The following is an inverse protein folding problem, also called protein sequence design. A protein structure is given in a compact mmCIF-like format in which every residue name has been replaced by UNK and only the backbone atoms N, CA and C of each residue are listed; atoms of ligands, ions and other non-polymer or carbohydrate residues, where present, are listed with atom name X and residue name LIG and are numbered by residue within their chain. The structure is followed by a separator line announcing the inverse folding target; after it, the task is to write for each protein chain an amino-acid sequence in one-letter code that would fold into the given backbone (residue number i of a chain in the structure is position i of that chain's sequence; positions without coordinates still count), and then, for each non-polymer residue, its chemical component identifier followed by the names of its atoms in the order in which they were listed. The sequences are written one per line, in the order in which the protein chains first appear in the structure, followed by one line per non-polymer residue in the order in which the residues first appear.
data_IF_146650090388
#
_entry.id   IF_146650090388
#
_cell.length_a   1.000
_cell.length_b   1.000
_cell.length_c   1.000
_cell.angle_alpha   90.00
_cell.angle_beta   90.00
_cell.angle_gamma   90.00
#
_symmetry.space_group_name_H-M   'P 1'
#
loop_
_entity.id
_entity.type
_entity.pdbx_description
1 polymer ?
#
# COMPACT_ATOMS: atom_id res chain seq x y z
N UNK A 1 -7.79 -32.87 -5.34
CA UNK A 1 -8.74 -31.95 -4.39
C UNK A 1 -8.99 -30.82 -5.62
N UNK A 2 -10.55 -30.88 -5.96
CA UNK A 2 -10.91 -30.06 -7.21
C UNK A 2 -10.87 -28.69 -6.77
N UNK A 3 -10.13 -28.31 -7.69
CA UNK A 3 -9.66 -26.67 -7.79
C UNK A 3 -11.08 -26.09 -7.68
N UNK A 4 -12.73 -26.36 -7.39
CA UNK A 4 -14.04 -25.92 -7.26
C UNK A 4 -13.91 -25.82 -5.39
N UNK A 5 -13.36 -27.03 -5.35
CA UNK A 5 -13.44 -27.23 -3.62
C UNK A 5 -12.33 -26.54 -2.61
N UNK A 6 -11.20 -26.47 -3.52
CA UNK A 6 -10.41 -25.49 -2.95
C UNK A 6 -11.06 -24.00 -2.94
N UNK A 7 -11.21 -23.67 -3.74
CA UNK A 7 -12.24 -21.97 -4.21
C UNK A 7 -12.93 -21.99 -2.92
N UNK A 8 -13.91 -22.91 -2.91
CA UNK A 8 -15.11 -22.79 -1.68
C UNK A 8 -14.08 -22.35 -0.54
N UNK A 9 -13.55 -23.65 -0.39
CA UNK A 9 -12.80 -23.72 0.97
C UNK A 9 -11.76 -22.33 1.47
N UNK A 10 -11.48 -21.14 0.46
CA UNK A 10 -10.68 -20.34 0.80
C UNK A 10 -11.35 -18.63 0.71
N UNK A 11 -12.87 -19.21 -0.04
CA UNK A 11 -13.27 -18.02 -0.15
C UNK A 11 -13.09 -17.55 -1.43
N UNK A 12 -12.48 -18.09 -2.30
CA UNK A 12 -12.02 -17.43 -3.61
C UNK A 12 -13.00 -17.05 -4.76
N UNK A 13 -13.43 -15.62 -4.96
CA UNK A 13 -14.39 -15.87 -5.80
C UNK A 13 -14.36 -16.45 -7.65
N UNK A 14 -15.09 -16.82 -7.44
CA UNK A 14 -15.14 -17.95 -9.22
C UNK A 14 -15.93 -17.26 -9.75
N UNK A 15 -15.39 -16.68 -11.39
CA UNK A 15 -16.07 -16.29 -12.36
C UNK A 15 -16.20 -17.02 -13.18
N UNK A 16 -17.14 -17.14 -13.91
CA UNK A 16 -17.38 -17.80 -15.36
C UNK A 16 -18.20 -17.20 -16.30
N UNK A 17 -18.17 -15.64 -16.38
CA UNK A 17 -18.46 -14.54 -17.38
C UNK A 17 -17.72 -14.60 -18.72
N UNK A 18 -16.82 -15.30 -18.52
CA UNK A 18 -15.48 -14.70 -19.68
C UNK A 18 -14.96 -16.62 -20.30
N UNK A 19 -15.25 -16.43 -21.82
CA UNK A 19 -14.51 -17.35 -22.34
C UNK A 19 -12.96 -17.11 -22.51
N UNK A 20 -12.09 -18.22 -22.91
CA UNK A 20 -10.91 -17.74 -23.42
C UNK A 20 -10.57 -16.85 -24.40
N UNK A 21 -11.34 -16.49 -25.17
CA UNK A 21 -11.18 -15.43 -26.20
C UNK A 21 -10.67 -14.47 -25.67
N UNK A 22 -12.46 -14.05 -24.65
CA UNK A 22 -12.53 -12.95 -24.24
C UNK A 22 -11.31 -12.78 -23.14
N UNK A 23 -11.17 -13.82 -22.69
CA UNK A 23 -9.87 -13.57 -21.54
C UNK A 23 -8.41 -13.25 -22.22
N UNK A 24 -8.49 -14.17 -23.35
CA UNK A 24 -6.88 -13.51 -24.43
C UNK A 24 -7.14 -12.41 -24.54
N UNK A 25 -7.95 -11.23 -24.55
CA UNK A 25 -7.81 -10.25 -24.75
C UNK A 25 -7.50 -9.56 -23.75
N UNK A 26 -8.38 -9.47 -22.81
CA UNK A 26 -7.69 -8.68 -21.31
C UNK A 26 -6.51 -8.84 -21.15
N UNK A 27 -5.82 -10.04 -21.45
CA UNK A 27 -4.56 -10.43 -21.06
C UNK A 27 -3.44 -9.56 -21.75
N UNK A 28 -3.47 -9.03 -23.25
CA UNK A 28 -3.27 -8.61 -24.00
C UNK A 28 -2.94 -7.46 -23.54
N UNK A 29 -4.07 -6.55 -22.95
CA UNK A 29 -4.95 -5.12 -22.29
C UNK A 29 -3.54 -4.94 -21.58
N UNK A 30 -3.21 -6.33 -20.81
CA UNK A 30 -2.22 -5.81 -19.32
C UNK A 30 -3.46 -5.07 -18.37
N UNK A 31 -4.55 -5.34 -18.37
CA UNK A 31 -5.43 -4.56 -17.45
C UNK A 31 -5.37 -5.79 -15.96
N UNK A 32 -5.09 -6.67 -15.82
CA UNK A 32 -4.91 -7.38 -14.58
C UNK A 32 -3.09 -8.04 -14.81
N UNK A 33 -3.17 -8.25 -13.62
CA UNK A 33 -1.86 -9.25 -13.20
C UNK A 33 -2.66 -10.81 -13.30
N UNK A 34 -1.86 -11.26 -13.88
CA UNK A 34 -2.46 -13.21 -14.11
C UNK A 34 -1.35 -13.90 -13.55
N UNK A 35 -1.82 -14.85 -13.07
CA UNK A 35 -0.55 -16.57 -12.68
C UNK A 35 -1.77 -17.86 -13.20
N UNK A 36 -0.93 -18.34 -14.00
CA UNK A 36 -1.72 -19.69 -14.66
C UNK A 36 -1.69 -20.96 -13.86
N UNK A 37 -2.28 -21.96 -13.62
CA UNK A 37 -1.74 -23.61 -13.34
C UNK A 37 -2.66 -24.24 -13.74
N UNK A 38 -1.40 -25.46 -13.79
CA UNK A 38 -1.82 -26.89 -14.62
C UNK A 38 -2.39 -27.12 -13.80
N UNK A 39 -3.59 -28.39 -14.84
CA UNK A 39 -4.51 -29.26 -14.42
C UNK A 39 -3.77 -30.24 -13.86
N UNK A 40 -2.34 -30.69 -14.41
CA UNK A 40 -1.13 -31.91 -14.20
C UNK A 40 -0.36 -31.15 -12.61
N UNK A 41 -0.41 -30.24 -12.46
CA UNK A 41 0.76 -29.49 -11.23
C UNK A 41 0.12 -30.73 -9.93
N UNK A 42 1.06 -31.05 -9.64
CA UNK A 42 0.88 -31.46 -8.15
C UNK A 42 0.82 -30.43 -6.93
N UNK A 43 -0.10 -31.01 -5.42
CA UNK A 43 -0.33 -30.27 -4.63
C UNK A 43 0.77 -29.50 -4.03
N UNK A 44 1.89 -29.60 -4.19
CA UNK A 44 2.93 -28.88 -3.10
C UNK A 44 3.68 -27.92 -4.37
N UNK A 45 3.62 -28.12 -5.63
CA UNK A 45 4.10 -26.85 -6.76
C UNK A 45 3.05 -26.11 -6.50
N UNK A 46 1.62 -26.37 -6.98
CA UNK A 46 0.96 -25.52 -6.71
C UNK A 46 0.77 -24.30 -5.51
N UNK A 47 0.81 -24.86 -4.01
CA UNK A 47 1.53 -24.24 -2.95
C UNK A 47 2.28 -23.08 -3.24
N UNK A 48 3.77 -23.73 -3.94
CA UNK A 48 4.28 -22.79 -3.88
C UNK A 48 4.00 -21.56 -4.81
N UNK A 49 3.72 -21.82 -6.30
CA UNK A 49 3.19 -20.57 -6.98
C UNK A 49 2.29 -19.90 -6.55
N UNK A 50 1.71 -20.42 -5.36
CA UNK A 50 -0.34 -19.70 -5.28
C UNK A 50 1.05 -18.71 -4.38
N UNK A 51 1.41 -19.20 -3.01
CA UNK A 51 2.35 -18.62 -2.05
C UNK A 51 3.07 -17.43 -2.78
N UNK A 52 4.19 -17.76 -3.74
CA UNK A 52 4.71 -16.56 -4.07
C UNK A 52 4.02 -15.65 -5.26
N UNK A 53 2.95 -15.91 -4.93
CA UNK A 53 2.12 -14.98 -5.81
C UNK A 53 1.42 -13.58 -5.16
N UNK A 54 2.06 -13.82 -3.94
CA UNK A 54 1.27 -12.80 -2.60
C UNK A 54 2.79 -12.93 -1.72
N UNK A 55 3.60 -12.11 -2.80
CA UNK A 55 4.82 -11.48 -2.05
C UNK A 55 5.25 -10.82 -0.58
N UNK A 56 3.85 -10.56 -0.18
CA UNK A 56 4.04 -9.86 0.95
C UNK A 56 2.92 -10.42 1.79
N UNK A 57 3.42 -10.82 3.37
CA UNK A 57 3.22 -11.27 4.67
C UNK A 57 1.37 -10.86 5.10
N UNK A 58 0.65 -11.24 5.12
CA UNK A 58 -0.49 -10.93 5.74
C UNK A 58 -0.53 -9.89 7.03
N UNK A 59 -1.33 -9.06 7.02
CA UNK A 59 -1.12 -7.90 8.20
C UNK A 59 -1.13 -9.07 9.75
N UNK A 60 -1.46 -10.01 10.05
CA UNK A 60 -1.73 -11.15 10.96
C UNK A 60 -0.15 -11.81 10.95
N UNK A 61 0.25 -12.37 10.51
CA UNK A 61 1.56 -12.83 10.37
C UNK A 61 2.26 -12.21 10.36
N UNK A 62 2.49 -10.47 10.27
CA UNK A 62 3.42 -9.54 10.32
C UNK A 62 3.33 -9.79 12.08
N UNK A 63 2.17 -9.47 12.32
CA UNK A 63 2.23 -9.10 13.98
C UNK A 63 2.53 -10.23 14.59
N UNK A 64 2.41 -11.35 14.41
CA UNK A 64 2.82 -12.73 14.77
C UNK A 64 4.40 -12.26 15.13
N UNK A 65 5.06 -12.15 14.28
CA UNK A 65 6.56 -11.81 14.03
C UNK A 65 6.93 -10.48 14.66
N UNK A 66 6.27 -9.91 15.33
CA UNK A 66 6.77 -8.49 16.23
C UNK A 66 6.37 -7.15 15.28
N UNK A 67 5.94 -7.06 14.21
CA UNK A 67 5.93 -6.08 13.85
C UNK A 67 4.51 -5.39 13.82
N UNK A 68 4.50 -3.96 13.51
CA UNK A 68 3.10 -3.63 14.31
C UNK A 68 3.04 -2.37 13.59
N UNK A 69 2.11 -3.11 12.43
CA UNK A 69 1.62 -2.60 11.18
C UNK A 69 1.33 -1.34 11.09
N UNK A 70 -0.10 -0.88 12.12
CA UNK A 70 -0.57 0.38 12.41
C UNK A 70 0.78 1.93 12.81
N UNK A 71 1.87 1.11 12.84
CA UNK A 71 3.08 2.19 13.35
C UNK A 71 3.93 1.96 12.12
N UNK A 72 4.37 1.18 11.34
CA UNK A 72 5.39 0.58 10.65
C UNK A 72 5.02 1.13 9.58
N UNK A 73 3.84 0.74 8.74
CA UNK A 73 3.02 1.09 7.43
C UNK A 73 3.04 2.49 7.33
N UNK A 74 2.84 3.30 8.47
CA UNK A 74 2.76 4.39 8.32
C UNK A 74 3.88 5.67 7.71
N UNK A 75 3.86 5.78 6.29
CA UNK A 75 5.02 7.03 6.05
C UNK A 75 5.34 7.85 7.22
N UNK A 76 6.59 7.94 7.54
CA UNK A 76 6.51 9.35 8.32
C UNK A 76 6.19 10.20 8.03
N UNK A 77 5.32 10.97 8.54
CA UNK A 77 4.75 12.40 8.62
C UNK A 77 5.33 13.73 9.27
N UNK A 78 6.29 14.86 8.65
CA UNK A 78 6.87 15.71 9.50
C UNK A 78 5.65 17.12 8.89
N UNK A 79 5.38 17.73 10.16
CA UNK A 79 4.72 18.70 10.09
C UNK A 79 5.74 19.78 9.79
N UNK A 80 5.56 20.98 9.19
CA UNK A 80 5.92 22.04 8.91
C UNK A 80 4.86 23.07 8.91
N UNK A 81 5.36 24.33 10.25
CA UNK A 81 4.93 25.26 10.12
C UNK A 81 5.81 26.43 9.92
N UNK A 82 5.47 27.55 9.37
CA UNK A 82 6.98 28.68 8.56
C UNK A 82 5.98 29.68 8.25
N UNK A 83 6.61 30.83 8.31
CA UNK A 83 6.13 32.51 8.21
C UNK A 83 6.06 32.11 7.25
N UNK A 84 5.16 32.74 5.99
CA UNK A 84 5.11 33.62 5.01
C UNK A 84 6.42 33.84 4.07
N UNK A 85 7.20 34.78 5.02
CA UNK A 85 8.46 35.62 4.01
C UNK A 85 9.27 33.87 3.18
N UNK A 86 9.32 33.00 4.56
CA UNK A 86 10.44 31.92 4.11
C UNK A 86 9.32 30.86 3.04
N UNK A 87 8.45 30.99 2.84
CA UNK A 87 7.68 30.04 1.51
C UNK A 87 8.58 29.52 0.97
N UNK A 88 9.43 30.51 -0.21
CA UNK A 88 10.15 30.20 -1.22
C UNK A 88 11.29 28.69 -1.00
N UNK A 89 11.90 29.06 -0.01
CA UNK A 89 12.85 28.28 0.70
C UNK A 89 11.86 26.94 1.26
N UNK A 90 10.42 27.21 1.76
CA UNK A 90 10.14 26.24 2.40
C UNK A 90 9.85 24.87 1.39
N UNK A 91 8.68 25.07 0.10
CA UNK A 91 8.73 24.86 -0.94
C UNK A 91 9.05 23.82 -1.94
N UNK A 92 10.42 24.50 -1.79
CA UNK A 92 11.93 23.73 -2.40
C UNK A 92 12.18 22.56 -1.39
N UNK A 93 12.40 22.99 -0.22
CA UNK A 93 12.08 21.62 0.70
C UNK A 93 11.52 20.46 0.76
N UNK A 94 9.87 21.25 0.74
CA UNK A 94 8.82 20.32 0.81
C UNK A 94 8.91 18.91 -0.37
N UNK A 95 9.19 19.54 -1.69
CA UNK A 95 10.04 18.92 -2.91
C UNK A 95 10.71 17.74 -2.37
N UNK A 96 11.69 18.17 -1.89
CA UNK A 96 12.95 17.05 -1.58
C UNK A 96 12.57 16.07 -0.99
N UNK A 97 11.57 15.95 0.54
CA UNK A 97 10.97 15.56 1.43
C UNK A 97 10.33 14.80 0.61
N UNK A 98 9.21 15.21 -0.18
CA UNK A 98 8.26 14.40 -1.27
C UNK A 98 8.42 13.54 -1.86
N UNK A 99 9.66 13.67 -2.20
CA UNK A 99 10.45 12.84 -3.27
C UNK A 99 11.68 11.29 -2.80
N UNK A 100 11.73 12.20 -1.43
CA UNK A 100 12.64 10.92 -0.80
C UNK A 100 11.73 10.38 0.39
N UNK A 101 10.44 10.11 -0.47
CA UNK A 101 9.05 9.04 0.33
C UNK A 101 8.91 9.76 1.98
N UNK A 102 9.36 10.73 2.26
CA UNK A 102 8.29 11.42 3.84
C UNK A 102 7.32 12.83 3.51
N UNK A 103 6.57 12.08 3.79
CA UNK A 103 4.92 12.62 4.06
C UNK A 103 5.02 14.14 4.77
N UNK A 104 4.66 15.32 4.15
CA UNK A 104 4.46 16.92 4.44
C UNK A 104 3.34 16.95 4.88
N UNK A 105 2.60 17.52 6.12
CA UNK A 105 1.54 18.31 6.91
C UNK A 105 1.57 19.76 7.10
N UNK A 106 1.34 20.61 6.41
CA UNK A 106 1.89 22.04 6.12
C UNK A 106 0.61 22.45 7.33
N UNK A 107 0.48 23.57 7.37
CA UNK A 107 -0.47 24.86 7.68
C UNK A 107 0.35 26.41 7.48
N UNK A 108 -0.46 27.29 6.88
CA UNK A 108 -0.38 28.59 6.39
C UNK A 108 -0.82 29.21 7.00
N UNK A 109 -1.18 29.35 8.88
CA UNK A 109 -1.36 30.33 9.70
C UNK A 109 -2.75 30.47 9.65
N UNK A 110 -3.71 30.24 8.76
CA UNK A 110 -5.21 30.77 9.25
C UNK A 110 -6.18 29.93 10.72
N UNK A 111 -5.33 29.03 11.07
CA UNK A 111 -6.00 28.09 12.24
C UNK A 111 -4.92 27.56 13.39
N UNK A 112 -3.67 28.44 13.25
CA UNK A 112 -2.40 28.45 14.24
C UNK A 112 -2.47 26.99 15.07
N UNK A 113 -3.59 27.30 16.00
CA UNK A 113 -3.29 26.77 17.31
C UNK A 113 -3.91 25.17 16.86
N UNK A 114 -5.15 25.19 16.19
CA UNK A 114 -5.61 23.83 15.76
C UNK A 114 -4.90 22.94 15.11
N UNK A 115 -4.26 23.90 13.82
CA UNK A 115 -3.14 22.92 12.84
C UNK A 115 -2.22 22.82 13.82
N UNK A 116 -1.68 23.31 14.42
CA UNK A 116 -0.24 22.82 15.23
C UNK A 116 -0.41 21.50 16.16
N UNK A 117 -1.63 21.66 17.02
CA UNK A 117 -1.87 20.72 17.58
C UNK A 117 -2.60 19.54 17.02
N UNK A 118 -3.27 19.55 15.86
CA UNK A 118 -3.48 18.69 14.81
C UNK A 118 -2.05 18.20 14.34
N UNK A 119 -1.33 19.00 13.82
CA UNK A 119 0.10 18.53 13.09
C UNK A 119 0.99 17.72 14.10
N UNK A 120 1.41 18.70 15.27
CA UNK A 120 2.25 17.35 16.52
C UNK A 120 1.55 16.26 16.71
N UNK A 121 -0.19 15.98 17.07
CA UNK A 121 -0.32 14.56 17.36
C UNK A 121 -0.24 13.42 15.96
N UNK A 122 -0.60 14.07 14.64
CA UNK A 122 -0.53 13.16 13.50
C UNK A 122 1.44 12.95 12.98
N UNK A 123 2.66 13.87 13.69
CA UNK A 123 3.67 13.59 12.83
C UNK A 123 4.84 13.56 13.82
N UNK A 124 5.39 12.65 13.14
CA UNK A 124 6.65 12.16 14.04
C UNK A 124 8.04 12.83 14.05
N UNK A 125 7.84 14.39 13.71
CA UNK A 125 8.65 15.11 13.73
C UNK A 125 7.81 16.76 13.22
N UNK A 126 8.16 17.70 13.66
CA UNK A 126 8.03 18.98 13.58
C UNK A 126 8.92 20.25 13.01
N UNK A 127 8.93 20.89 12.26
CA UNK A 127 9.84 21.69 11.81
C UNK A 127 9.23 23.16 11.86
N UNK A 128 10.31 24.24 12.40
CA UNK A 128 9.18 25.46 13.18
C UNK A 128 10.50 26.59 12.06
N UNK A 129 10.09 27.41 10.91
CA UNK A 129 10.42 28.29 10.15
C UNK A 129 9.86 29.57 10.52
#
# INVERSE_FOLDING_TARGET
EDIIEFCKKYEIDVSYDKGSKEFLEDMRNRMWNEISFSSRMNRQMFEVFFVSSFQYAEISELHEKGYHWETESKRKKVFISYAWKDKEIIDNMIDKLQTSGIRVFMDYGDHILESILSGLSECELALFF
#
